data_IF_645921848810
#
_entry.id   IF_645921848810
#
_cell.length_a   1.000
_cell.length_b   1.000
_cell.length_c   1.000
_cell.angle_alpha   90.00
_cell.angle_beta   90.00
_cell.angle_gamma   90.00
#
_symmetry.space_group_name_H-M   'P 1'
#
loop_
_entity.id
_entity.type
_entity.pdbx_description
1 polymer ?
#
# COMPACT_ATOMS: atom_id res chain seq x y z
N UNK A 1 10.75 5.10 1.14
CA UNK A 1 10.15 4.54 -0.13
C UNK A 1 11.29 5.77 -0.91
N UNK A 2 11.36 5.45 -2.09
CA UNK A 2 11.88 6.49 -3.47
C UNK A 2 10.12 7.15 -3.85
N UNK A 3 9.84 7.72 -4.16
CA UNK A 3 8.97 8.36 -4.83
C UNK A 3 8.04 8.54 -4.15
N UNK A 4 7.61 8.25 -2.27
CA UNK A 4 5.83 8.17 -1.81
C UNK A 4 6.63 8.90 -0.50
N UNK A 5 5.87 10.00 -0.34
CA UNK A 5 6.16 10.88 1.20
C UNK A 5 6.10 9.98 2.14
N UNK A 6 6.25 8.60 2.49
CA UNK A 6 5.62 7.86 3.59
C UNK A 6 6.92 7.48 4.37
N UNK A 7 6.96 7.74 5.92
CA UNK A 7 7.62 7.31 6.71
C UNK A 7 7.66 5.63 7.20
N UNK A 8 7.95 4.69 6.63
CA UNK A 8 8.04 3.18 7.47
C UNK A 8 8.50 3.51 8.33
N UNK A 9 7.49 3.03 9.73
CA UNK A 9 8.12 2.07 10.77
C UNK A 9 8.86 0.96 10.66
N UNK A 10 8.50 -0.29 10.49
CA UNK A 10 8.66 -1.72 10.25
C UNK A 10 8.09 -2.12 9.05
N UNK A 11 8.89 -3.08 8.85
CA UNK A 11 8.47 -4.04 7.78
C UNK A 11 7.73 -5.51 8.40
N UNK A 12 6.46 -5.04 8.21
CA UNK A 12 5.45 -6.56 8.76
C UNK A 12 5.41 -7.84 8.01
N UNK A 13 5.78 -7.51 6.63
CA UNK A 13 6.08 -8.86 6.43
C UNK A 13 6.57 -8.92 4.43
N UNK A 14 6.68 -9.98 3.69
CA UNK A 14 6.82 -9.86 2.68
C UNK A 14 6.49 -11.03 1.75
N UNK A 15 5.82 -11.54 1.00
CA UNK A 15 4.83 -12.48 0.06
C UNK A 15 5.21 -12.76 -0.93
N UNK A 16 4.91 -13.71 -2.02
CA UNK A 16 5.27 -13.35 -3.01
C UNK A 16 3.80 -13.52 -3.62
N UNK A 17 3.65 -13.04 -5.05
CA UNK A 17 1.91 -13.00 -5.18
C UNK A 17 1.89 -14.08 -6.18
N UNK A 18 1.34 -15.35 -5.92
CA UNK A 18 0.72 -16.28 -7.04
C UNK A 18 -0.22 -15.61 -8.26
N UNK A 19 0.60 -15.39 -9.05
CA UNK A 19 -0.50 -14.64 -10.26
C UNK A 19 -1.38 -15.35 -10.85
N UNK A 20 -1.56 -16.37 -10.71
CA UNK A 20 -2.83 -17.18 -11.07
C UNK A 20 -4.24 -17.26 -10.17
N UNK A 21 -3.65 -16.23 -8.36
CA UNK A 21 -4.63 -16.12 -7.81
C UNK A 21 -4.89 -14.68 -7.44
N UNK A 22 -4.75 -14.01 -8.51
CA UNK A 22 -4.66 -12.23 -8.10
C UNK A 22 -6.26 -11.95 -7.92
N UNK A 23 -5.91 -11.43 -6.65
CA UNK A 23 -7.94 -10.91 -5.94
C UNK A 23 -8.17 -9.67 -6.69
N UNK A 24 -9.45 -9.97 -7.82
CA UNK A 24 -9.93 -9.12 -8.65
C UNK A 24 -10.02 -7.78 -7.67
N UNK A 25 -9.90 -7.14 -6.88
CA UNK A 25 -10.19 -6.48 -5.85
C UNK A 25 -8.71 -5.50 -6.19
N UNK A 26 -7.73 -6.36 -6.03
CA UNK A 26 -6.22 -5.58 -6.19
C UNK A 26 -6.20 -5.23 -7.65
N UNK A 27 -6.59 -5.66 -8.64
CA UNK A 27 -6.45 -4.86 -10.23
C UNK A 27 -7.62 -3.93 -10.29
N UNK A 28 -8.16 -3.34 -9.13
CA UNK A 28 -8.80 -2.19 -9.30
C UNK A 28 -7.49 -0.93 -8.97
N UNK A 29 -6.65 -1.65 -8.50
CA UNK A 29 -5.70 -0.59 -7.47
C UNK A 29 -4.34 -0.55 -7.92
N UNK A 30 -3.82 -1.89 -8.48
CA UNK A 30 -2.72 -2.01 -9.36
C UNK A 30 -2.94 -2.79 -10.75
N UNK A 31 -2.40 -1.78 -11.90
CA UNK A 31 -3.10 -3.02 -12.70
C UNK A 31 -1.58 -3.96 -13.03
N UNK A 32 -1.72 -5.08 -12.64
CA UNK A 32 -0.66 -6.43 -12.72
C UNK A 32 -0.45 -7.01 -13.84
N UNK A 33 -1.61 -6.77 -14.94
CA UNK A 33 -1.44 -7.32 -16.19
C UNK A 33 -0.25 -7.37 -16.83
N UNK A 34 0.82 -6.44 -16.78
CA UNK A 34 1.52 -6.27 -17.60
C UNK A 34 3.03 -7.26 -16.70
N UNK A 35 2.67 -8.16 -16.01
CA UNK A 35 3.24 -8.45 -15.40
C UNK A 35 2.81 -10.39 -14.78
N UNK A 36 1.80 -10.38 -15.51
CA UNK A 36 1.24 -11.80 -15.42
C UNK A 36 2.24 -13.08 -15.20
N UNK A 37 3.52 -12.67 -15.50
CA UNK A 37 4.47 -13.75 -15.86
C UNK A 37 5.77 -13.51 -15.15
N UNK A 38 5.68 -12.46 -14.54
CA UNK A 38 6.84 -12.34 -13.36
C UNK A 38 6.57 -12.75 -12.37
N UNK A 39 7.45 -12.73 -11.13
CA UNK A 39 8.00 -12.73 -10.02
C UNK A 39 7.29 -11.94 -9.12
N UNK A 40 6.12 -11.43 -8.94
CA UNK A 40 5.53 -10.38 -8.07
C UNK A 40 5.52 -10.38 -6.38
N UNK A 41 5.87 -9.43 -5.91
CA UNK A 41 6.58 -9.91 -4.27
C UNK A 41 5.51 -8.68 -3.79
N UNK A 42 4.53 -9.25 -2.82
CA UNK A 42 3.92 -7.64 -2.25
C UNK A 42 4.47 -7.82 -0.80
N UNK A 43 5.04 -6.47 -0.56
CA UNK A 43 5.57 -5.96 0.89
C UNK A 43 4.88 -5.23 1.72
N UNK A 44 4.54 -5.56 2.57
CA UNK A 44 3.68 -4.78 3.71
C UNK A 44 4.07 -3.91 4.92
N UNK A 45 4.12 -2.61 4.96
CA UNK A 45 4.80 -1.67 5.58
C UNK A 45 3.94 -1.17 6.84
N UNK A 46 4.03 -1.00 8.04
CA UNK A 46 4.13 -0.15 8.83
C UNK A 46 4.56 0.97 8.88
N UNK A 47 3.45 2.45 8.62
CA UNK A 47 3.86 3.73 8.59
C UNK A 47 4.46 4.61 9.96
N UNK A 48 4.69 5.35 10.03
CA UNK A 48 4.55 5.97 11.50
C UNK A 48 3.55 7.03 11.66
N UNK A 49 3.05 7.56 10.69
CA UNK A 49 1.70 8.13 10.60
C UNK A 49 0.55 7.26 11.49
N UNK A 50 -0.20 7.63 12.32
CA UNK A 50 -1.36 7.13 12.41
C UNK A 50 -2.64 8.00 11.98
N UNK A 51 -3.77 7.63 12.00
CA UNK A 51 -4.80 7.46 11.90
C UNK A 51 -5.42 8.14 13.27
N UNK A 52 -6.17 9.72 12.54
CA UNK A 52 -6.10 10.58 13.77
C UNK A 52 -7.21 9.96 15.34
N UNK A 53 -7.96 8.88 14.73
CA UNK A 53 -8.30 7.65 15.99
C UNK A 53 -7.35 7.14 16.62
N UNK A 54 -5.93 7.19 16.31
CA UNK A 54 -4.37 6.62 16.73
C UNK A 54 -4.32 5.10 16.25
N UNK A 55 -5.09 4.30 15.66
CA UNK A 55 -4.86 3.51 14.74
C UNK A 55 -4.02 3.52 13.59
N UNK A 56 -3.54 2.22 13.51
CA UNK A 56 -2.06 2.18 12.68
C UNK A 56 -2.84 2.00 11.13
N UNK A 57 -1.84 2.96 10.24
CA UNK A 57 -1.69 2.55 8.90
C UNK A 57 -0.39 1.60 8.21
N UNK A 58 -1.05 1.16 7.33
CA UNK A 58 -0.36 0.11 6.62
C UNK A 58 0.09 0.57 4.78
N UNK A 59 1.18 0.50 4.59
CA UNK A 59 1.43 0.43 3.16
C UNK A 59 1.83 -1.23 2.34
N UNK A 60 0.87 -1.26 1.44
CA UNK A 60 1.02 -2.38 0.47
C UNK A 60 1.96 -1.95 -0.90
N UNK A 61 3.23 -2.65 -1.10
CA UNK A 61 3.85 -2.19 -1.88
C UNK A 61 3.93 -3.83 -2.76
N UNK A 62 3.55 -3.68 -4.24
CA UNK A 62 4.20 -4.71 -5.21
C UNK A 62 5.34 -4.65 -5.89
N UNK A 63 5.98 -4.86 -5.59
CA UNK A 63 7.26 -5.51 -6.77
C UNK A 63 7.21 -6.04 -7.58
N UNK A 64 8.44 -6.03 -8.79
CA UNK A 64 8.93 -6.88 -9.41
C UNK A 64 10.40 -6.48 -9.86
N UNK A 65 11.50 -7.45 -9.81
CA UNK A 65 12.58 -7.43 -9.82
C UNK A 65 13.11 -6.24 -8.91
N UNK A 66 12.84 -5.86 -7.96
CA UNK A 66 13.04 -5.13 -6.92
C UNK A 66 12.47 -3.49 -7.19
N UNK A 67 11.66 -3.65 -8.65
CA UNK A 67 10.93 -2.11 -8.82
C UNK A 67 9.87 -1.89 -8.57
N UNK A 68 9.15 -0.51 -8.08
CA UNK A 68 7.27 -0.60 -7.05
C UNK A 68 6.36 -0.42 -8.58
N UNK A 69 6.14 -1.89 -8.84
CA UNK A 69 5.53 -1.29 -9.78
C UNK A 69 3.55 -0.83 -9.54
N UNK A 70 3.34 -1.00 -8.06
CA UNK A 70 2.20 -0.03 -7.07
C UNK A 70 2.12 -0.47 -5.77
N UNK A 71 1.12 0.25 -5.38
CA UNK A 71 0.94 0.47 -4.12
C UNK A 71 -0.17 0.84 -3.77
N UNK A 72 -0.85 0.46 -2.09
CA UNK A 72 -1.82 1.60 -1.54
C UNK A 72 -1.83 1.36 -0.19
N UNK A 73 -2.47 2.03 0.52
CA UNK A 73 -2.26 2.15 2.04
C UNK A 73 -3.39 2.17 2.44
N UNK A 74 -3.25 1.66 3.39
CA UNK A 74 -4.72 0.58 4.79
C UNK A 74 -5.15 1.84 6.03
N UNK A 75 -6.13 2.14 6.53
CA UNK A 75 -6.72 2.39 6.93
C UNK A 75 -7.89 1.58 7.59
N UNK A 76 -7.52 1.06 9.20
CA UNK A 76 -8.20 0.29 9.28
C UNK A 76 -9.81 0.70 9.99
N UNK A 77 -10.13 1.55 10.14
CA UNK A 77 -10.99 2.48 10.57
C UNK A 77 -12.29 2.91 9.10
N UNK A 78 -11.55 2.30 8.07
CA UNK A 78 -12.49 2.89 6.88
C UNK A 78 -12.65 1.84 5.88
N UNK A 79 -14.00 2.07 5.26
CA UNK A 79 -14.53 0.67 4.39
C UNK A 79 -14.92 1.69 2.84
N UNK A 80 -14.43 0.83 1.83
CA UNK A 80 -13.16 0.44 1.68
C UNK A 80 -11.70 0.87 2.49
N UNK A 81 -11.65 0.60 2.98
CA UNK A 81 -9.98 1.19 4.00
C UNK A 81 -8.57 1.42 3.22
N UNK A 82 -8.94 1.05 1.44
CA UNK A 82 -7.92 1.45 0.87
C UNK A 82 -7.66 2.92 0.39
N UNK A 83 -6.56 3.60 0.17
CA UNK A 83 -6.31 4.67 -0.58
C UNK A 83 -5.05 4.71 -1.48
N UNK A 84 -4.87 5.47 -2.15
CA UNK A 84 -3.61 5.72 -3.12
C UNK A 84 -2.83 6.20 -2.04
N UNK A 85 -1.29 5.51 -1.93
CA UNK A 85 -0.32 6.46 -1.07
C UNK A 85 0.00 7.39 -1.82
N UNK A 86 -0.42 8.06 -2.98
CA UNK A 86 -0.25 9.68 -3.18
C UNK A 86 -1.39 10.70 -2.77
N UNK A 87 -2.17 9.80 -1.70
CA UNK A 87 -3.37 11.29 -1.32
C UNK A 87 -2.59 11.49 -0.13
N UNK A 88 -1.78 11.45 0.28
CA UNK A 88 -0.85 11.86 1.64
C UNK A 88 -1.42 13.30 2.30
N UNK A 89 -1.02 14.19 1.46
CA UNK A 89 -1.90 15.24 1.93
C UNK A 89 -3.23 15.59 1.56
N UNK A 90 -3.86 15.20 0.85
CA UNK A 90 -5.44 15.05 0.94
C UNK A 90 -5.73 14.30 1.97
N UNK A 91 -4.98 13.05 2.36
CA UNK A 91 -5.59 12.52 4.19
C UNK A 91 -5.17 13.68 5.07
N UNK A 92 -4.30 14.27 4.90
CA UNK A 92 -4.00 14.94 6.28
C UNK A 92 -4.61 16.59 6.39
N UNK A 93 -5.29 17.05 5.10
CA UNK A 93 -6.31 18.15 5.16
C UNK A 93 -7.61 17.67 5.23
N UNK A 94 -7.93 16.65 4.83
CA UNK A 94 -9.53 15.83 5.65
C UNK A 94 -9.12 16.10 6.75
N UNK A 95 -8.41 15.42 7.91
CA UNK A 95 -8.28 15.17 8.84
C UNK A 95 -8.15 13.80 9.24
N UNK A 96 -8.15 13.04 8.38
CA UNK A 96 -8.05 11.31 8.47
C UNK A 96 -6.71 11.03 8.96
N UNK A 97 -5.35 11.71 8.92
CA UNK A 97 -4.07 10.70 9.51
C UNK A 97 -3.54 11.78 10.10
N UNK A 98 -2.96 11.81 10.78
CA UNK A 98 -1.83 12.65 11.63
C UNK A 98 -0.12 12.80 10.47
N UNK A 99 -0.25 14.33 10.49
CA UNK A 99 1.38 14.81 9.78
C UNK A 99 2.50 13.84 10.28
#
# INVERSE_FOLDING_TARGET
MKGWIWHVEDKIGKAKLETKSADPSIAAIVDLKPYANEEIYITTYLLKEKQKTGKQIYAVIYQVDEDIVGGYGHLEDWLPGVFSLKDKERLIGEGTITK
#
